data_IF_082729062351
#
_entry.id   IF_082729062351
#
_cell.length_a   1.000
_cell.length_b   1.000
_cell.length_c   1.000
_cell.angle_alpha   90.00
_cell.angle_beta   90.00
_cell.angle_gamma   90.00
#
_symmetry.space_group_name_H-M   'P 1'
#
loop_
_entity.id
_entity.type
_entity.pdbx_description
1 polymer ?
#
# COMPACT_ATOMS: atom_id res chain seq x y z
N UNK A 1 -6.20 9.59 19.87
CA UNK A 1 -7.37 10.19 18.63
C UNK A 1 -6.85 9.15 17.57
N UNK A 2 -7.78 8.21 16.73
CA UNK A 2 -7.09 7.99 15.32
C UNK A 2 -7.12 8.88 14.55
N UNK A 3 -6.28 8.65 13.45
CA UNK A 3 -6.69 9.03 12.04
C UNK A 3 -6.29 8.97 11.42
N UNK A 4 -7.14 9.45 10.17
CA UNK A 4 -7.42 8.99 8.85
C UNK A 4 -6.47 9.82 7.54
N UNK A 5 -5.56 9.17 6.94
CA UNK A 5 -5.05 9.53 5.96
C UNK A 5 -5.36 9.68 4.47
N UNK A 6 -5.09 10.15 3.55
CA UNK A 6 -5.70 10.05 2.20
C UNK A 6 -4.26 10.09 1.28
N UNK A 7 -4.52 8.82 0.71
CA UNK A 7 -3.57 8.32 -0.45
C UNK A 7 -4.26 8.13 -1.78
N UNK A 8 -3.22 8.75 -2.59
CA UNK A 8 -3.10 8.91 -4.17
C UNK A 8 -2.97 7.15 -4.75
N UNK A 9 -3.85 6.36 -5.07
CA UNK A 9 -3.97 5.28 -6.06
C UNK A 9 -4.02 5.42 -6.95
N UNK A 10 -3.31 4.46 -8.07
CA UNK A 10 -3.60 4.57 -9.53
C UNK A 10 -5.03 3.38 -10.14
N UNK A 11 -5.59 3.87 -10.87
CA UNK A 11 -6.53 2.98 -10.81
C UNK A 11 -6.70 1.53 -10.79
N UNK A 12 -5.51 1.04 -11.52
CA UNK A 12 -5.41 -0.34 -11.58
C UNK A 12 -5.10 -0.91 -9.96
N UNK A 13 -4.17 -0.58 -9.13
CA UNK A 13 -3.92 -1.02 -7.73
C UNK A 13 -5.32 -0.87 -7.04
N UNK A 14 -6.08 0.32 -7.16
CA UNK A 14 -7.48 0.83 -6.90
C UNK A 14 -8.63 -0.67 -6.59
N UNK A 15 -8.57 -1.29 -8.17
CA UNK A 15 -9.13 -2.21 -8.74
C UNK A 15 -8.75 -4.10 -7.74
N UNK A 16 -7.49 -3.88 -8.08
CA UNK A 16 -7.10 -4.85 -7.11
C UNK A 16 -7.28 -5.19 -5.94
N UNK A 17 -6.85 -3.62 -5.16
CA UNK A 17 -7.61 -3.89 -3.43
C UNK A 17 -9.11 -4.06 -3.11
N UNK A 18 -10.06 -3.43 -3.98
CA UNK A 18 -11.62 -3.83 -3.64
C UNK A 18 -12.05 -4.92 -4.17
N UNK A 19 -11.27 -5.44 -4.74
CA UNK A 19 -11.19 -7.45 -5.59
C UNK A 19 -10.68 -8.06 -4.33
N UNK A 20 -9.94 -7.65 -3.92
CA UNK A 20 -9.20 -8.63 -2.44
C UNK A 20 -8.00 -9.20 -2.96
N UNK A 21 -7.73 -8.94 -4.44
CA UNK A 21 -6.14 -9.36 -5.03
C UNK A 21 -4.65 -8.94 -4.16
N UNK A 22 -5.29 -7.32 -3.79
CA UNK A 22 -3.98 -6.98 -3.35
C UNK A 22 -4.37 -6.68 -1.81
N UNK A 23 -3.69 -7.38 -0.41
CA UNK A 23 -4.00 -6.57 0.49
C UNK A 23 -2.81 -5.92 1.15
N UNK A 24 -2.00 -5.55 0.47
CA UNK A 24 -0.75 -4.62 0.71
C UNK A 24 -0.88 -3.26 0.28
N UNK A 25 -0.50 -2.48 0.59
CA UNK A 25 0.21 -0.96 -0.06
C UNK A 25 0.68 -0.56 0.49
N UNK A 26 2.36 -0.14 -0.46
CA UNK A 26 3.47 -0.75 -0.08
C UNK A 26 4.00 0.74 -0.40
N UNK A 27 4.73 1.52 0.68
CA UNK A 27 5.36 2.98 1.05
C UNK A 27 6.99 3.30 1.30
N UNK A 28 7.57 3.52 0.78
CA UNK A 28 9.05 4.29 1.21
C UNK A 28 8.90 4.62 2.81
N UNK A 29 8.43 5.16 2.92
CA UNK A 29 8.26 5.91 4.32
C UNK A 29 7.01 5.56 5.47
N UNK A 30 7.41 5.25 6.49
CA UNK A 30 6.07 4.69 7.46
C UNK A 30 4.41 5.70 7.66
N UNK A 31 3.95 5.17 7.91
CA UNK A 31 2.83 5.34 8.60
C UNK A 31 3.20 6.06 9.88
N UNK A 32 2.26 7.31 10.23
CA UNK A 32 2.39 8.00 11.55
C UNK A 32 1.30 6.71 12.78
N UNK A 33 1.64 6.51 14.01
CA UNK A 33 1.57 5.63 14.94
C UNK A 33 -0.04 5.72 14.98
N UNK A 34 -0.63 6.74 14.90
CA UNK A 34 -1.95 7.24 15.31
C UNK A 34 -3.35 6.78 14.23
N UNK A 35 -2.60 6.35 12.95
CA UNK A 35 -3.07 6.19 11.90
C UNK A 35 -3.96 5.19 11.57
N UNK A 36 -5.25 5.25 11.84
CA UNK A 36 -6.38 3.72 11.56
C UNK A 36 -6.86 3.68 10.28
N UNK A 37 -7.00 4.29 9.74
CA UNK A 37 -7.77 4.32 8.00
C UNK A 37 -7.09 5.22 7.00
N UNK A 38 -7.15 4.38 6.05
CA UNK A 38 -6.60 4.96 4.62
C UNK A 38 -8.03 5.32 3.74
N UNK A 39 -7.85 6.65 2.82
CA UNK A 39 -8.70 6.97 2.31
C UNK A 39 -8.14 7.00 1.03
N UNK A 40 -8.91 6.42 0.31
CA UNK A 40 -8.38 6.37 -1.08
C UNK A 40 -8.96 7.33 -2.45
N UNK A 41 -7.80 7.65 -2.69
CA UNK A 41 -8.07 8.84 -3.57
C UNK A 41 -7.86 8.10 -5.20
N UNK A 42 -8.46 7.58 -6.20
CA UNK A 42 -7.97 6.98 -7.20
C UNK A 42 -7.53 8.33 -8.56
N UNK A 43 -6.69 8.52 -9.06
CA UNK A 43 -5.89 9.05 -9.68
C UNK A 43 -6.72 9.00 -10.93
N UNK A 44 -6.38 9.77 -12.21
CA UNK A 44 -6.62 9.80 -13.27
C UNK A 44 -6.16 8.69 -14.01
N UNK A 45 -7.92 8.05 -14.71
CA UNK A 45 -8.70 9.18 -14.92
C UNK A 45 -10.02 9.46 -13.96
N UNK A 46 -10.16 8.65 -12.96
CA UNK A 46 -11.30 8.93 -11.88
C UNK A 46 -11.33 10.10 -11.37
N UNK A 47 -10.24 10.38 -10.59
CA UNK A 47 -9.89 11.91 -9.63
C UNK A 47 -10.71 12.09 -9.06
N UNK A 48 -11.58 10.94 -7.78
CA UNK A 48 -11.67 11.32 -6.66
C UNK A 48 -11.91 10.06 -5.48
N UNK A 49 -12.60 10.05 -4.50
CA UNK A 49 -12.62 9.62 -3.24
C UNK A 49 -13.38 8.12 -3.68
N UNK A 50 -12.56 7.17 -3.78
CA UNK A 50 -13.74 5.53 -4.09
C UNK A 50 -13.57 4.77 -2.66
N UNK A 51 -13.30 4.43 -2.12
CA UNK A 51 -13.08 4.08 -0.67
C UNK A 51 -12.70 4.47 0.52
N UNK A 52 -12.65 3.64 1.72
CA UNK A 52 -11.63 3.85 2.94
C UNK A 52 -11.21 2.38 3.40
N UNK A 53 -10.08 2.27 3.80
CA UNK A 53 -9.86 1.25 3.77
C UNK A 53 -9.28 1.04 5.98
N UNK A 54 -9.69 0.20 6.78
CA UNK A 54 -8.99 0.04 7.85
C UNK A 54 -7.54 -0.36 7.11
N UNK A 55 -6.89 0.02 8.51
CA UNK A 55 -5.28 -0.67 8.63
C UNK A 55 -4.92 -1.77 9.61
N UNK A 56 -4.77 -3.06 8.92
CA UNK A 56 -4.89 -4.14 10.43
C UNK A 56 -3.25 -3.79 10.96
N UNK A 57 -2.53 -3.68 10.20
CA UNK A 57 -1.31 -4.03 10.32
C UNK A 57 0.07 -3.11 9.39
N UNK A 58 1.05 -3.03 9.90
CA UNK A 58 2.15 -2.05 9.32
C UNK A 58 3.71 -2.91 9.86
N UNK A 59 4.07 -3.41 8.14
CA UNK A 59 4.87 -4.43 8.70
C UNK A 59 6.16 -3.38 7.80
N UNK A 60 7.14 -3.60 8.78
CA UNK A 60 8.58 -2.85 8.00
C UNK A 60 9.61 -3.80 8.02
N UNK A 61 10.19 -4.12 6.82
CA UNK A 61 11.60 -4.85 6.39
C UNK A 61 12.48 -4.66 5.60
N UNK A 62 13.43 -5.23 5.66
CA UNK A 62 13.91 -4.55 3.85
C UNK A 62 13.07 -5.14 2.57
N UNK A 63 13.36 -5.05 1.93
CA UNK A 63 12.57 -4.82 0.45
C UNK A 63 12.81 -6.57 0.17
N UNK A 64 13.20 -7.15 0.34
CA UNK A 64 13.89 -8.31 -0.10
C UNK A 64 13.04 -9.63 0.81
N UNK A 65 12.79 -8.97 2.22
CA UNK A 65 12.42 -9.84 3.40
C UNK A 65 10.48 -9.42 3.01
N UNK A 66 10.75 -8.17 2.90
CA UNK A 66 8.99 -7.88 2.56
C UNK A 66 8.45 -8.25 1.79
N UNK A 67 9.16 -8.77 0.55
CA UNK A 67 8.27 -9.06 -0.81
C UNK A 67 8.32 -10.83 -0.49
N UNK A 68 9.05 -11.22 -0.03
CA UNK A 68 8.73 -12.57 0.60
C UNK A 68 7.53 -13.09 1.30
N UNK A 69 7.46 -12.10 2.44
CA UNK A 69 6.33 -12.46 3.34
C UNK A 69 4.93 -11.71 2.53
N UNK A 70 4.93 -10.41 1.90
CA UNK A 70 3.67 -10.32 0.91
C UNK A 70 3.25 -10.25 -0.37
N UNK A 71 4.34 -11.26 -1.49
CA UNK A 71 4.16 -11.78 -2.48
C UNK A 71 2.87 -12.22 -2.81
N UNK A 72 2.41 -12.95 -2.23
CA UNK A 72 1.40 -13.75 -2.72
C UNK A 72 0.06 -13.00 -2.71
N UNK A 73 -0.32 -11.78 -2.06
CA UNK A 73 -1.16 -10.95 -1.84
C UNK A 73 -0.99 -9.36 -2.16
N UNK A 74 0.34 -9.29 -2.75
CA UNK A 74 1.07 -7.75 -3.14
C UNK A 74 0.10 -7.12 -4.64
N UNK A 75 -0.75 -8.14 -5.42
CA UNK A 75 -1.15 -7.39 -6.43
C UNK A 75 -0.26 -7.09 -7.36
N UNK A 76 0.40 -7.00 -7.19
CA UNK A 76 2.31 -6.42 -8.20
C UNK A 76 2.88 -7.48 -8.45
N UNK A 77 3.76 -7.30 -9.78
CA UNK A 77 4.79 -7.78 -10.12
C UNK A 77 6.61 -7.60 -8.95
N UNK A 78 7.13 -8.64 -9.29
CA UNK A 78 8.51 -8.58 -8.78
C UNK A 78 9.11 -7.03 -9.30
N UNK A 79 9.06 -7.29 -10.44
CA UNK A 79 9.76 -6.33 -11.17
C UNK A 79 8.90 -4.93 -11.06
N UNK A 80 7.78 -4.44 -10.57
CA UNK A 80 7.64 -3.45 -10.01
C UNK A 80 7.77 -3.30 -8.40
N UNK A 81 7.88 -4.06 -7.84
CA UNK A 81 7.91 -3.87 -6.38
C UNK A 81 9.69 -3.77 -6.55
N UNK A 82 10.18 -4.27 -7.26
CA UNK A 82 11.76 -3.78 -7.34
C UNK A 82 12.39 -2.64 -7.63
N UNK A 83 11.68 -1.57 -8.56
CA UNK A 83 11.95 -0.71 -9.59
C UNK A 83 11.16 0.31 -8.13
N UNK A 84 9.97 -0.46 -6.98
CA UNK A 84 9.61 0.89 -6.42
C UNK A 84 10.83 1.11 -5.32
N UNK A 85 11.29 0.45 -4.84
CA UNK A 85 12.16 0.21 -3.69
C UNK A 85 12.88 0.55 -3.81
N UNK A 86 13.75 0.38 -5.41
CA UNK A 86 15.41 0.76 -5.37
C UNK A 86 15.65 1.92 -4.95
N UNK A 87 17.25 1.27 -4.15
CA UNK A 87 18.38 2.33 -3.22
C UNK A 87 17.57 2.47 -1.99
N UNK A 88 16.60 1.82 -1.53
CA UNK A 88 15.93 1.86 -0.20
C UNK A 88 16.43 0.62 0.79
N UNK A 89 17.01 0.94 1.96
CA UNK A 89 16.99 -0.26 2.61
C UNK A 89 16.33 -0.69 3.32
N UNK A 90 14.73 -0.12 3.77
CA UNK A 90 13.80 -0.13 4.97
C UNK A 90 12.83 -0.03 3.68
N UNK A 91 11.26 -0.73 3.92
CA UNK A 91 10.46 -1.05 2.83
C UNK A 91 8.99 -0.96 4.18
N UNK A 92 8.12 -0.47 3.95
CA UNK A 92 6.70 -0.81 4.66
C UNK A 92 5.65 -1.52 3.53
N UNK A 93 4.63 -1.84 4.42
CA UNK A 93 3.42 -2.56 3.24
C UNK A 93 2.43 -2.35 4.45
N UNK A 94 1.50 -1.78 4.05
CA UNK A 94 0.54 -1.23 5.26
C UNK A 94 -1.06 -2.70 4.61
N UNK A 95 -1.06 -3.43 5.59
CA UNK A 95 -2.63 -4.14 5.31
C UNK A 95 -3.94 -3.91 5.94
#
# INVERSE_FOLDING_TARGET
>A
MKKKILISINPEHVQNIIKGIKKYEYRKIAAKQDISSIIIYETTPVKRIVAEAEILDVLMYSPQELWELTKEESGISKEFFDEYFVGREVAYATS
#
